data_IF_487443639326
#
_entry.id   IF_487443639326
#
_cell.length_a   1.000
_cell.length_b   1.000
_cell.length_c   1.000
_cell.angle_alpha   90.00
_cell.angle_beta   90.00
_cell.angle_gamma   90.00
#
_symmetry.space_group_name_H-M   'P 1'
#
loop_
_entity.id
_entity.type
_entity.pdbx_description
1 polymer ?
#
# COMPACT_ATOMS: atom_id res chain seq x y z
N UNK A 1 -42.28 -17.48 28.21
CA UNK A 1 -42.86 -18.20 26.87
C UNK A 1 -41.38 -19.01 27.14
N UNK A 2 -41.40 -20.25 26.67
CA UNK A 2 -40.02 -21.40 27.20
C UNK A 2 -39.51 -21.96 26.13
N UNK A 3 -38.31 -21.95 25.28
CA UNK A 3 -37.95 -22.19 24.26
C UNK A 3 -38.58 -21.54 22.47
N UNK A 4 -38.51 -20.24 22.77
CA UNK A 4 -39.18 -19.65 21.65
C UNK A 4 -38.49 -18.28 21.57
N UNK A 5 -37.95 -17.74 20.38
CA UNK A 5 -37.46 -16.76 20.41
C UNK A 5 -38.13 -15.43 21.69
N UNK A 6 -36.71 -14.84 22.39
CA UNK A 6 -37.96 -13.95 22.89
C UNK A 6 -39.23 -12.69 22.50
N UNK A 7 -39.92 -11.86 23.31
CA UNK A 7 -40.92 -11.60 22.53
C UNK A 7 -40.48 -10.38 21.99
N UNK A 8 -40.89 -9.92 20.57
CA UNK A 8 -39.52 -8.94 20.16
C UNK A 8 -39.22 -7.68 20.51
N UNK A 9 -38.38 -7.56 19.72
CA UNK A 9 -37.92 -5.89 19.69
C UNK A 9 -38.98 -4.67 19.28
N UNK A 10 -38.43 -3.66 20.01
CA UNK A 10 -39.93 -2.84 20.45
C UNK A 10 -39.89 -2.27 18.99
N UNK A 11 -41.00 -1.48 18.09
CA UNK A 11 -40.65 -0.79 16.85
C UNK A 11 -40.23 0.61 16.67
N UNK A 12 -39.22 1.14 17.77
CA UNK A 12 -38.50 1.91 18.08
C UNK A 12 -36.90 1.30 17.79
N UNK A 13 -37.16 0.01 19.04
CA UNK A 13 -35.32 -0.77 18.68
C UNK A 13 -35.13 -1.22 17.01
N UNK A 14 -36.62 -1.47 16.35
CA UNK A 14 -36.12 -1.92 15.15
C UNK A 14 -35.98 -0.55 14.23
N UNK A 15 -36.74 0.28 14.21
CA UNK A 15 -36.43 2.27 13.07
C UNK A 15 -34.98 2.26 13.62
N UNK A 16 -34.20 2.18 14.58
CA UNK A 16 -33.18 3.14 15.61
C UNK A 16 -31.87 1.85 14.63
N UNK A 17 -32.42 0.72 15.22
CA UNK A 17 -31.29 -0.35 14.36
C UNK A 17 -31.20 -0.42 12.60
N UNK A 18 -32.54 -0.29 12.43
CA UNK A 18 -32.46 0.02 10.75
C UNK A 18 -31.22 1.50 10.38
N UNK A 19 -32.13 2.55 11.06
CA UNK A 19 -31.56 3.55 10.61
C UNK A 19 -29.68 3.85 10.82
N UNK A 20 -29.35 3.32 12.41
CA UNK A 20 -28.02 3.44 12.06
C UNK A 20 -27.32 2.40 11.22
N UNK A 21 -27.89 1.30 10.94
CA UNK A 21 -27.50 0.15 9.53
C UNK A 21 -27.25 0.70 8.21
N UNK A 22 -28.66 1.79 8.31
CA UNK A 22 -28.38 2.53 6.70
C UNK A 22 -27.50 3.60 6.69
N UNK A 23 -27.53 4.33 8.05
CA UNK A 23 -26.00 5.69 8.15
C UNK A 23 -24.98 5.15 8.08
N UNK A 24 -24.49 3.79 8.62
CA UNK A 24 -23.28 3.18 8.98
C UNK A 24 -23.00 2.72 7.49
N UNK A 25 -23.88 2.16 6.65
CA UNK A 25 -23.56 2.01 5.19
C UNK A 25 -23.44 2.86 4.33
N UNK A 26 -24.17 3.70 4.21
CA UNK A 26 -24.21 5.07 3.74
C UNK A 26 -23.26 5.93 3.94
N UNK A 27 -22.63 6.08 5.00
CA UNK A 27 -20.92 6.44 5.15
C UNK A 27 -20.01 6.08 4.78
N UNK A 28 -19.89 4.14 4.78
CA UNK A 28 -19.07 3.43 4.44
C UNK A 28 -19.07 3.91 2.78
N UNK A 29 -19.75 3.37 2.33
CA UNK A 29 -19.97 3.55 0.44
C UNK A 29 -19.94 4.95 0.41
N UNK A 30 -19.93 6.25 0.65
CA UNK A 30 -19.76 7.61 0.85
C UNK A 30 -18.12 8.19 0.88
N UNK A 31 -17.70 7.21 1.89
CA UNK A 31 -16.39 7.10 2.00
C UNK A 31 -15.09 6.66 0.77
N UNK A 32 -16.08 4.99 0.52
CA UNK A 32 -15.29 4.67 -0.68
C UNK A 32 -15.04 5.19 -1.93
N UNK A 33 -16.52 5.92 -2.60
CA UNK A 33 -16.63 6.62 -3.46
C UNK A 33 -15.83 8.04 -3.47
N UNK A 34 -15.37 8.93 -2.46
CA UNK A 34 -15.47 10.41 -2.93
C UNK A 34 -13.60 10.59 -1.85
N UNK A 35 -13.49 9.38 -1.10
CA UNK A 35 -12.30 9.24 -0.35
C UNK A 35 -11.54 7.94 -0.89
N UNK A 36 -11.59 7.73 -2.00
CA UNK A 36 -11.26 6.01 -2.17
C UNK A 36 -9.58 5.83 -2.32
N UNK A 37 -8.80 7.47 -2.36
CA UNK A 37 -7.49 7.10 -2.11
C UNK A 37 -6.93 6.39 -0.65
N UNK A 38 -7.33 6.00 0.18
CA UNK A 38 -7.02 5.16 1.25
C UNK A 38 -7.20 3.72 0.71
N UNK A 39 -8.09 3.28 -0.18
CA UNK A 39 -8.16 1.82 -0.47
C UNK A 39 -7.02 1.67 -1.63
N UNK A 40 -6.96 2.72 -2.67
CA UNK A 40 -6.51 2.38 -3.45
C UNK A 40 -5.02 2.59 -3.61
N UNK A 41 -4.60 3.64 -2.79
CA UNK A 41 -2.81 4.50 -2.32
C UNK A 41 -3.13 5.78 -3.12
N UNK A 42 -2.81 7.15 -2.06
CA UNK A 42 -3.02 8.31 -2.82
C UNK A 42 -2.52 8.17 -4.24
N UNK A 43 -1.03 8.01 -4.22
CA UNK A 43 -0.06 8.12 -5.32
C UNK A 43 0.37 6.87 -5.91
N UNK A 44 0.82 7.16 -6.79
CA UNK A 44 1.24 6.34 -8.06
C UNK A 44 2.76 5.86 -6.99
N UNK A 45 3.39 4.32 -6.74
CA UNK A 45 4.46 3.63 -6.47
C UNK A 45 4.74 3.45 -7.38
N UNK A 46 5.89 3.83 -8.17
CA UNK A 46 6.80 3.56 -9.44
C UNK A 46 7.39 2.36 -9.26
N UNK A 47 7.33 1.43 -10.08
CA UNK A 47 8.20 0.17 -10.12
C UNK A 47 9.85 0.46 -9.85
N UNK A 48 10.58 -0.87 -9.18
CA UNK A 48 12.07 -0.32 -9.22
C UNK A 48 12.62 -0.18 -10.34
N UNK A 49 12.53 -0.67 -11.50
CA UNK A 49 13.12 -0.84 -12.85
C UNK A 49 12.52 0.47 -13.20
N UNK A 50 11.78 1.38 -13.20
CA UNK A 50 11.94 2.67 -13.77
C UNK A 50 12.70 3.47 -13.75
N UNK A 51 13.65 3.79 -12.39
CA UNK A 51 14.57 4.41 -12.19
C UNK A 51 15.95 4.02 -13.06
N UNK A 52 16.17 5.26 -13.76
CA UNK A 52 17.44 5.00 -14.33
C UNK A 52 18.98 4.84 -14.18
N UNK A 53 19.89 4.01 -14.46
CA UNK A 53 21.21 3.68 -13.79
C UNK A 53 21.76 5.08 -13.44
N UNK A 54 21.38 6.24 -14.57
CA UNK A 54 22.35 7.50 -14.32
C UNK A 54 21.87 8.05 -13.10
N UNK A 55 19.75 7.79 -12.45
CA UNK A 55 19.22 8.56 -11.28
C UNK A 55 19.82 7.82 -10.05
N UNK A 56 20.33 6.47 -10.39
CA UNK A 56 20.70 5.84 -8.94
C UNK A 56 21.97 5.61 -8.80
N UNK A 57 22.70 6.50 -9.70
CA UNK A 57 24.32 6.42 -9.66
C UNK A 57 25.19 5.30 -9.95
N UNK A 58 24.14 4.79 -10.59
CA UNK A 58 25.09 3.11 -11.35
C UNK A 58 26.27 3.59 -12.20
N UNK A 59 27.32 3.30 -11.93
CA UNK A 59 28.39 3.46 -13.21
C UNK A 59 28.14 2.44 -14.29
N UNK A 60 28.51 2.82 -15.38
CA UNK A 60 27.81 1.70 -16.95
C UNK A 60 28.99 0.67 -16.46
N UNK A 61 28.26 -0.98 -16.71
CA UNK A 61 29.69 -1.98 -16.47
C UNK A 61 30.91 -1.52 -17.65
N UNK A 62 31.13 -0.64 -18.50
CA UNK A 62 32.43 -0.11 -19.08
C UNK A 62 33.53 0.50 -18.30
N UNK A 63 32.61 1.37 -17.39
CA UNK A 63 33.63 2.65 -17.02
C UNK A 63 34.50 2.29 -15.90
N UNK A 64 35.87 2.86 -16.48
CA UNK A 64 36.65 2.29 -15.42
C UNK A 64 36.45 2.32 -14.00
N UNK A 65 36.56 1.58 -13.17
CA UNK A 65 36.55 1.60 -11.50
C UNK A 65 37.62 2.55 -11.18
N UNK A 66 36.81 3.57 -10.29
CA UNK A 66 37.69 4.71 -9.77
C UNK A 66 38.47 4.10 -8.92
N UNK A 67 40.08 5.06 -8.79
CA UNK A 67 40.94 3.98 -8.27
C UNK A 67 41.31 3.86 -6.43
N UNK A 68 40.04 4.42 -5.71
CA UNK A 68 39.81 4.41 -4.30
C UNK A 68 38.94 2.99 -4.40
N UNK A 69 38.58 2.93 -5.45
CA UNK A 69 37.60 1.00 -5.47
C UNK A 69 38.30 0.04 -5.27
N UNK A 70 40.17 0.24 -6.02
CA UNK A 70 41.20 -0.81 -5.43
C UNK A 70 40.94 -1.63 -6.56
N UNK A 71 41.29 -2.65 -6.85
CA UNK A 71 41.66 -3.91 -7.75
C UNK A 71 41.00 -5.08 -8.15
N UNK A 72 39.57 -4.63 -7.84
CA UNK A 72 38.22 -5.55 -8.11
C UNK A 72 38.30 -6.58 -9.43
N UNK A 73 38.71 -5.62 -10.91
CA UNK A 73 38.24 -6.30 -11.88
C UNK A 73 39.87 -6.69 -12.36
N UNK A 74 40.51 -6.70 -11.49
CA UNK A 74 42.22 -7.41 -12.20
C UNK A 74 42.43 -8.52 -11.24
N UNK A 75 43.12 -9.65 -12.20
CA UNK A 75 43.79 -10.64 -11.70
C UNK A 75 44.31 -11.02 -10.59
N UNK A 76 44.12 -12.00 -9.94
CA UNK A 76 44.87 -11.74 -8.45
C UNK A 76 46.72 -12.12 -8.58
N UNK A 77 47.32 -11.20 -8.10
CA UNK A 77 49.08 -11.02 -8.14
C UNK A 77 49.54 -9.74 -9.51
N UNK A 78 48.67 -8.90 -9.82
CA UNK A 78 48.80 -8.00 -11.08
C UNK A 78 48.74 -6.54 -10.19
N UNK A 79 48.57 -6.67 -9.11
CA UNK A 79 48.67 -5.19 -8.46
C UNK A 79 50.04 -5.69 -7.12
N UNK A 80 50.63 -4.10 -6.75
CA UNK A 80 51.75 -4.61 -6.05
C UNK A 80 51.50 -3.80 -4.63
#
# INVERSE_FOLDING_TARGET
MYRSPPPGSTYIDRCVSTLITGVLWFWFVYHMYYHSGLIFGHWYMPYTAEFSDEELGIPPMNAPDPEYWGNHGKPFGTYR
#
